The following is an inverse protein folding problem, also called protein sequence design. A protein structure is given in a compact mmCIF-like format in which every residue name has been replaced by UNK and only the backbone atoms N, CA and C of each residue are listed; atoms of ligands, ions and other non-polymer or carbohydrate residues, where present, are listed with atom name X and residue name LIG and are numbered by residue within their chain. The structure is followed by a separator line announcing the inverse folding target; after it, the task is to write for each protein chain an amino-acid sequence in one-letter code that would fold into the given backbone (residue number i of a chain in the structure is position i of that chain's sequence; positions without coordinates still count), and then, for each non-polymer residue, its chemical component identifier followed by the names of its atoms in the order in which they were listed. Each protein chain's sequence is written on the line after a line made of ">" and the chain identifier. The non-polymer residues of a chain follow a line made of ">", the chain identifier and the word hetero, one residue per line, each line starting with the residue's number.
data_IF_415375206064
#
_entry.id   IF_415375206064
#
_cell.length_a   1.000
_cell.length_b   1.000
_cell.length_c   1.000
_cell.angle_alpha   90.00
_cell.angle_beta   90.00
_cell.angle_gamma   90.00
#
_symmetry.space_group_name_H-M   'P 1'
#
loop_
_entity.id
_entity.type
_entity.pdbx_description
1 polymer ?
#
# COMPACT_ATOMS: atom_id res chain seq x y z
N UNK A 1 -13.72 -17.08 -22.49
CA UNK A 1 -13.44 -15.96 -21.30
C UNK A 1 -12.04 -16.10 -21.08
N UNK A 2 -11.48 -15.25 -21.30
CA UNK A 2 -10.16 -14.84 -21.18
C UNK A 2 -9.53 -14.93 -19.79
N UNK A 3 -10.09 -14.18 -18.73
CA UNK A 3 -10.12 -14.31 -17.29
C UNK A 3 -9.79 -15.55 -16.59
N UNK A 4 -10.92 -16.76 -17.42
CA UNK A 4 -10.94 -17.78 -16.72
C UNK A 4 -9.95 -18.56 -16.96
N UNK A 5 -9.46 -18.50 -18.24
CA UNK A 5 -8.02 -19.14 -19.05
C UNK A 5 -6.91 -18.86 -18.24
N UNK A 6 -6.58 -17.57 -17.96
CA UNK A 6 -5.42 -16.72 -17.17
C UNK A 6 -5.40 -16.77 -15.56
N UNK A 7 -6.81 -17.28 -14.73
CA UNK A 7 -6.95 -17.25 -13.19
C UNK A 7 -6.81 -16.02 -12.83
N UNK A 8 -6.66 -14.63 -13.36
CA UNK A 8 -6.69 -13.35 -12.74
C UNK A 8 -7.44 -12.73 -14.18
N UNK A 9 -7.90 -10.95 -13.88
CA UNK A 9 -7.54 -10.11 -14.78
C UNK A 9 -7.16 -10.16 -15.79
N UNK A 10 -7.43 -10.09 -17.24
CA UNK A 10 -6.69 -9.91 -18.35
C UNK A 10 -5.78 -8.27 -18.57
N UNK A 11 -5.73 -7.53 -17.34
CA UNK A 11 -5.12 -5.91 -17.24
C UNK A 11 -5.02 -6.24 -15.66
N UNK A 12 -4.18 -4.59 -15.57
CA UNK A 12 -3.59 -4.80 -14.51
C UNK A 12 -4.77 -4.00 -12.90
N UNK A 13 -4.39 -4.91 -11.99
CA UNK A 13 -5.45 -4.64 -11.07
C UNK A 13 -4.63 -3.92 -9.86
N UNK A 14 -5.72 -2.39 -9.63
CA UNK A 14 -4.54 -1.99 -8.36
C UNK A 14 -5.96 -1.98 -6.97
N UNK A 15 -5.15 -1.61 -6.10
CA UNK A 15 -6.01 -1.48 -5.11
C UNK A 15 -6.13 -0.06 -4.28
N UNK A 16 -7.38 0.49 -4.54
CA UNK A 16 -8.00 1.94 -3.98
C UNK A 16 -8.56 2.10 -2.99
N UNK A 17 -8.61 3.07 -2.03
CA UNK A 17 -9.20 3.77 -1.02
C UNK A 17 -8.83 2.62 0.36
N UNK A 18 -8.52 3.81 1.55
CA UNK A 18 -7.98 2.90 2.50
C UNK A 18 -6.68 2.57 2.91
N UNK A 19 -5.67 2.69 1.85
CA UNK A 19 -4.44 2.72 1.75
C UNK A 19 -3.64 4.25 2.99
N UNK A 20 -3.54 3.78 4.07
CA UNK A 20 -2.98 4.64 4.85
C UNK A 20 -1.57 4.32 5.70
N UNK A 21 -1.17 3.54 5.50
CA UNK A 21 0.08 2.89 6.52
C UNK A 21 1.09 1.79 5.23
N UNK A 22 2.30 1.67 5.48
CA UNK A 22 3.11 0.83 4.60
C UNK A 22 2.44 -0.47 4.94
N UNK A 23 1.57 -1.02 6.07
CA UNK A 23 1.33 -2.45 6.36
C UNK A 23 -0.22 -2.48 5.23
N UNK A 24 -0.83 -1.37 4.98
CA UNK A 24 -2.02 -1.95 4.04
C UNK A 24 -1.35 -2.19 2.64
N UNK A 25 -0.13 -1.45 2.17
CA UNK A 25 0.35 -1.47 0.61
C UNK A 25 0.65 -2.38 1.09
N UNK A 26 1.56 -2.82 2.08
CA UNK A 26 1.96 -4.43 1.76
C UNK A 26 0.96 -5.48 1.79
N UNK A 27 -0.30 -5.65 2.38
CA UNK A 27 -1.17 -6.64 2.29
C UNK A 27 -1.95 -6.42 1.05
N UNK A 28 -1.83 -5.56 0.37
CA UNK A 28 -2.93 -5.49 -0.71
C UNK A 28 -2.24 -6.36 -2.17
N UNK A 29 -0.60 -5.92 -1.92
CA UNK A 29 0.28 -6.91 -2.44
C UNK A 29 0.59 -7.98 -2.23
N UNK A 30 0.67 -8.47 -1.18
CA UNK A 30 0.90 -9.96 -0.84
C UNK A 30 -0.77 -10.79 -1.39
N UNK A 31 -2.18 -9.51 -1.37
CA UNK A 31 -3.31 -10.28 -2.05
C UNK A 31 -3.18 -10.41 -3.38
N UNK A 32 -2.50 -10.40 -3.67
CA UNK A 32 -2.15 -10.31 -5.46
C UNK A 32 -2.31 -8.91 -6.28
N UNK A 33 -2.61 -7.73 -5.52
CA UNK A 33 -2.73 -6.85 -6.82
C UNK A 33 -1.22 -6.10 -7.15
N UNK A 34 -1.22 -5.79 -8.63
CA UNK A 34 -0.29 -5.14 -8.93
C UNK A 34 0.07 -3.98 -8.84
N UNK A 35 -0.73 -3.71 -7.87
CA UNK A 35 -0.24 -2.05 -7.27
C UNK A 35 -1.07 -1.60 -6.38
N UNK A 36 -0.86 -0.15 -5.64
CA UNK A 36 -2.02 1.01 -4.99
C UNK A 36 -1.98 1.85 -5.46
N UNK A 37 -3.38 2.78 -5.18
CA UNK A 37 -3.42 3.77 -5.33
C UNK A 37 -3.43 4.68 -3.78
N UNK A 38 -3.02 5.54 -3.09
CA UNK A 38 -2.91 6.52 -2.44
C UNK A 38 -3.53 7.89 -2.50
N UNK A 39 -3.98 8.53 -1.44
CA UNK A 39 -5.02 9.84 -1.15
C UNK A 39 -4.82 10.50 0.04
N UNK A 40 -5.68 10.82 0.26
CA UNK A 40 -5.73 11.68 2.04
C UNK A 40 -4.62 10.95 2.90
N UNK A 41 -4.64 9.57 2.47
CA UNK A 41 -4.17 9.14 3.80
C UNK A 41 -2.79 9.53 3.93
N UNK A 42 -2.15 9.83 2.81
CA UNK A 42 -0.43 10.20 3.04
C UNK A 42 -0.94 11.98 2.82
N UNK A 43 -1.30 12.53 2.28
CA UNK A 43 -1.46 13.71 2.33
C UNK A 43 -1.94 14.58 3.75
N UNK A 44 -2.82 14.29 4.41
CA UNK A 44 -2.98 14.75 5.74
C UNK A 44 -2.31 14.01 6.61
N UNK A 45 -1.85 13.07 6.50
CA UNK A 45 -0.75 12.58 7.25
C UNK A 45 0.02 13.96 8.23
N UNK A 46 0.62 13.25 9.44
CA UNK A 46 1.62 14.27 10.56
C UNK A 46 2.99 14.25 9.55
N UNK A 47 3.67 13.05 8.74
CA UNK A 47 4.57 13.51 7.62
C UNK A 47 4.46 13.05 6.17
N UNK A 48 3.67 13.23 5.25
CA UNK A 48 3.14 13.34 4.10
C UNK A 48 5.12 12.68 3.39
N UNK A 49 5.82 12.87 3.05
CA UNK A 49 6.76 12.70 2.13
C UNK A 49 7.56 11.69 3.04
N UNK A 50 7.52 11.38 4.01
CA UNK A 50 8.47 10.39 4.91
C UNK A 50 7.40 9.04 4.63
N UNK A 51 6.16 9.22 4.88
CA UNK A 51 5.02 8.16 4.75
C UNK A 51 4.95 8.14 3.43
N UNK A 52 5.08 8.62 2.08
CA UNK A 52 4.83 8.49 0.64
C UNK A 52 6.05 7.59 0.61
N UNK A 53 6.91 7.78 0.45
CA UNK A 53 8.52 7.05 0.59
C UNK A 53 8.08 6.27 0.91
N UNK A 54 7.66 5.71 2.49
CA UNK A 54 7.88 4.21 2.92
C UNK A 54 6.69 3.68 2.30
N UNK A 55 5.38 3.79 1.86
CA UNK A 55 4.36 3.36 1.19
C UNK A 55 5.00 2.82 -0.16
N UNK A 56 5.98 2.99 -0.99
CA UNK A 56 6.75 3.04 -1.85
C UNK A 56 7.61 2.24 -1.50
N UNK A 57 8.33 2.06 -0.58
CA UNK A 57 9.18 0.99 -0.16
C UNK A 57 8.39 0.07 -0.11
N UNK A 58 7.36 -0.25 0.71
CA UNK A 58 6.58 -0.97 1.51
C UNK A 58 5.76 -1.63 0.04
N UNK A 59 5.70 -1.05 -0.86
CA UNK A 59 5.02 -1.69 -2.37
C UNK A 59 5.99 -2.60 -3.24
N UNK A 60 7.31 -1.94 -2.95
CA UNK A 60 8.43 -2.49 -3.38
C UNK A 60 9.25 -4.06 -2.89
N UNK A 61 8.96 -3.96 -1.17
CA UNK A 61 9.48 -5.26 -0.40
C UNK A 61 8.03 -5.31 -0.16
N UNK A 62 7.03 -5.70 -0.75
CA UNK A 62 5.77 -6.20 0.43
C UNK A 62 5.52 -7.72 1.20
N UNK A 63 6.69 -8.15 0.32
CA UNK A 63 7.50 -9.84 1.27
C UNK A 63 8.65 -10.09 1.60
N UNK A 64 9.27 -8.47 2.46
CA UNK A 64 9.89 -8.85 3.20
C UNK A 64 10.08 -7.57 4.58
N UNK A 65 9.33 -8.76 5.58
CA UNK A 65 8.86 -8.52 7.06
C UNK A 65 9.39 -7.55 8.14
N UNK A 66 11.47 -7.46 7.90
CA UNK A 66 12.13 -6.81 8.30
C UNK A 66 12.26 -5.15 7.63
N UNK A 67 12.28 -5.04 5.98
CA UNK A 67 11.89 -3.90 5.78
C UNK A 67 10.89 -3.39 5.66
N UNK A 68 9.39 -4.07 6.26
CA UNK A 68 8.28 -3.65 6.25
C UNK A 68 8.77 -3.33 7.35
N UNK A 69 9.17 -3.83 8.86
CA UNK A 69 8.99 -3.08 10.00
C UNK A 69 9.89 -1.87 10.19
N UNK A 70 11.37 -1.99 9.44
CA UNK A 70 11.93 -0.60 9.63
C UNK A 70 11.19 0.55 8.71
N UNK A 71 10.55 0.58 7.54
CA UNK A 71 9.73 1.71 6.95
C UNK A 71 8.64 2.13 7.42
N UNK A 72 8.37 1.60 8.84
CA UNK A 72 7.13 1.41 9.33
C UNK A 72 7.48 2.21 10.32
N UNK A 73 8.19 2.84 10.71
CA UNK A 73 8.75 3.37 12.35
C UNK A 73 9.06 4.89 12.07
N UNK A 74 8.44 5.71 12.76
CA UNK A 74 8.73 7.19 12.82
C UNK A 74 7.71 7.82 12.01
N UNK A 75 6.73 7.45 11.74
CA UNK A 75 5.89 7.84 10.34
C UNK A 75 4.93 9.49 10.95
N UNK A 76 4.86 9.47 12.21
CA UNK A 76 4.13 10.29 13.06
C UNK A 76 2.83 10.03 12.49
N UNK A 77 1.79 10.77 13.20
CA UNK A 77 0.53 10.32 13.36
C UNK A 77 -0.52 9.87 11.56
N UNK A 78 -1.00 8.97 11.69
CA UNK A 78 -1.42 8.72 10.73
C UNK A 78 -2.86 8.90 10.50
N UNK A 79 -3.57 9.36 9.11
CA UNK A 79 -4.77 9.96 8.74
C UNK A 79 -5.52 9.33 10.12
N UNK A 80 -6.45 10.11 10.66
CA UNK A 80 -7.61 9.34 11.18
C UNK A 80 -8.92 9.31 10.10
N UNK A 81 -9.50 8.21 10.10
CA UNK A 81 -10.21 7.87 8.95
C UNK A 81 -11.48 8.43 9.50
N UNK A 82 -12.65 7.45 9.17
CA UNK A 82 -13.88 8.06 9.42
C UNK A 82 -13.97 6.69 9.38
N UNK A 83 -14.84 5.69 10.45
CA UNK A 83 -15.37 4.42 10.60
C UNK A 83 -16.83 4.15 9.98
#
# INVERSE_FOLDING_TARGET
>A
MQTKQLGRLPVVQFAAGGVATPADAALMMQLGCDGVFVGSGVFKSGDPVKRGKAIVQAVTHYSDPEVLAEVSCGLGEAMVGSI
#
